data_IF_858718854865
#
_entry.id   IF_858718854865
#
_cell.length_a   1.000
_cell.length_b   1.000
_cell.length_c   1.000
_cell.angle_alpha   90.00
_cell.angle_beta   90.00
_cell.angle_gamma   90.00
#
_symmetry.space_group_name_H-M   'P 1'
#
loop_
_entity.id
_entity.type
_entity.pdbx_description
1 polymer ?
#
# COMPACT_ATOMS: atom_id res chain seq x y z
N UNK A 1 -12.64 9.23 7.32
CA UNK A 1 -11.37 8.58 7.35
C UNK A 1 -10.00 9.53 7.38
N UNK A 2 -9.87 10.57 7.16
CA UNK A 2 -8.59 11.71 7.52
C UNK A 2 -8.15 11.65 8.77
N UNK A 3 -9.46 11.89 9.85
CA UNK A 3 -9.17 11.87 11.42
C UNK A 3 -8.19 11.02 12.23
N UNK A 4 -8.69 9.47 11.60
CA UNK A 4 -7.83 8.45 12.16
C UNK A 4 -6.35 8.58 11.94
N UNK A 5 -6.13 8.99 10.40
CA UNK A 5 -4.64 8.64 10.21
C UNK A 5 -4.19 9.50 9.88
N UNK A 6 -4.16 10.78 10.31
CA UNK A 6 -3.51 11.67 10.51
C UNK A 6 -3.78 12.75 11.63
N UNK A 7 -3.01 13.07 12.60
CA UNK A 7 -2.82 14.34 13.55
C UNK A 7 -3.22 15.60 13.17
N UNK A 8 -3.83 16.42 14.49
CA UNK A 8 -4.25 17.53 14.41
C UNK A 8 -3.44 18.92 13.30
N UNK A 9 -2.11 18.49 13.47
CA UNK A 9 -1.06 19.09 12.57
C UNK A 9 -1.10 18.62 11.35
N UNK A 10 -1.49 17.69 10.93
CA UNK A 10 -1.60 17.11 9.48
C UNK A 10 -0.43 15.81 9.33
N UNK A 11 0.12 15.77 9.94
CA UNK A 11 1.13 14.76 10.42
C UNK A 11 0.69 13.09 10.18
N UNK A 12 0.96 12.21 9.94
CA UNK A 12 0.86 10.74 10.39
C UNK A 12 0.55 10.15 11.56
N UNK A 13 -0.52 10.25 11.93
CA UNK A 13 -0.29 9.86 13.52
C UNK A 13 1.13 8.67 13.73
N UNK A 14 1.38 8.55 14.72
CA UNK A 14 2.67 7.95 15.33
C UNK A 14 2.37 6.41 14.86
N UNK A 15 1.21 6.06 15.87
CA UNK A 15 0.91 4.64 15.87
C UNK A 15 -0.08 3.95 14.07
N UNK A 16 -0.44 4.77 13.45
CA UNK A 16 -0.49 4.44 11.77
C UNK A 16 1.10 4.36 11.40
N UNK A 17 2.13 5.46 11.69
CA UNK A 17 3.67 5.20 11.08
C UNK A 17 4.35 4.52 11.45
N UNK A 18 4.01 3.84 12.53
CA UNK A 18 4.66 2.22 13.02
C UNK A 18 4.07 1.28 12.55
N UNK A 19 2.73 1.30 12.22
CA UNK A 19 1.99 0.00 11.43
C UNK A 19 2.23 -0.22 10.37
N UNK A 20 2.65 0.90 9.52
CA UNK A 20 2.99 1.26 7.80
C UNK A 20 4.71 0.77 8.13
N UNK A 21 5.58 0.88 8.83
CA UNK A 21 6.94 0.52 9.36
C UNK A 21 6.71 -0.86 9.51
N UNK A 22 6.08 -1.79 10.45
CA UNK A 22 5.82 -3.10 10.28
C UNK A 22 5.19 -3.63 9.10
N UNK A 23 4.53 -3.59 8.61
CA UNK A 23 3.35 -3.98 7.57
C UNK A 23 3.77 -4.26 6.21
N UNK A 24 4.56 -2.86 6.01
CA UNK A 24 5.24 -3.14 4.72
C UNK A 24 5.94 -4.09 4.66
N UNK A 25 7.58 -4.06 5.53
CA UNK A 25 8.29 -5.11 5.37
C UNK A 25 7.66 -6.72 5.59
N UNK A 26 6.73 -6.93 6.55
CA UNK A 26 6.22 -8.26 6.59
C UNK A 26 5.34 -8.51 5.27
N UNK A 27 4.89 -7.51 4.67
CA UNK A 27 4.29 -7.93 3.25
C UNK A 27 4.87 -8.59 2.38
N UNK A 28 6.74 -7.28 2.10
CA UNK A 28 7.59 -8.13 1.28
C UNK A 28 7.52 -9.16 1.77
N UNK A 29 8.26 -9.61 2.82
CA UNK A 29 8.62 -11.03 3.47
C UNK A 29 7.47 -12.39 2.75
N UNK A 30 6.60 -11.67 3.16
CA UNK A 30 5.30 -12.87 2.56
C UNK A 30 4.89 -12.95 1.28
N UNK A 31 5.35 -11.58 0.51
CA UNK A 31 5.83 -12.30 -1.44
C UNK A 31 6.88 -12.27 -1.47
N UNK A 32 8.09 -12.92 -0.83
CA UNK A 32 8.67 -12.95 -1.33
C UNK A 32 9.21 -14.85 -0.56
N UNK A 33 8.12 -15.13 0.52
CA UNK A 33 7.95 -16.67 0.36
C UNK A 33 7.03 -17.47 -0.63
N UNK A 34 6.40 -16.53 -0.88
CA UNK A 34 5.45 -17.20 -2.36
C UNK A 34 6.16 -17.28 -3.50
N UNK A 35 7.62 -16.70 -3.80
CA UNK A 35 7.86 -16.45 -4.82
C UNK A 35 8.02 -15.38 -6.10
N UNK A 36 8.69 -15.25 -6.68
CA UNK A 36 8.42 -14.15 -7.36
C UNK A 36 7.22 -13.70 -8.11
N UNK A 37 6.59 -15.11 -8.17
CA UNK A 37 5.40 -14.85 -9.26
C UNK A 37 3.42 -14.02 -8.42
N UNK A 38 3.87 -14.33 -7.01
CA UNK A 38 3.40 -13.32 -6.45
C UNK A 38 3.68 -11.93 -6.42
N UNK A 39 4.75 -11.37 -6.92
CA UNK A 39 5.09 -10.04 -6.62
C UNK A 39 4.53 -9.67 -8.10
N UNK A 40 4.93 -10.69 -9.47
CA UNK A 40 4.08 -10.16 -10.60
C UNK A 40 2.62 -10.16 -10.80
N UNK A 41 2.00 -10.99 -9.98
CA UNK A 41 0.65 -10.81 -10.04
C UNK A 41 0.09 -9.15 -9.53
N UNK A 42 0.86 -9.23 -8.24
CA UNK A 42 0.53 -7.63 -7.11
C UNK A 42 0.68 -6.71 -8.36
N UNK A 43 2.00 -6.07 -8.91
CA UNK A 43 2.12 -5.57 -10.05
C UNK A 43 1.00 -5.57 -10.97
N UNK A 44 0.81 -6.56 -11.91
CA UNK A 44 -0.54 -7.04 -12.47
C UNK A 44 -1.53 -5.73 -12.30
N UNK A 45 -2.05 -6.40 -11.20
CA UNK A 45 -3.05 -5.67 -10.46
C UNK A 45 -3.49 -3.65 -10.08
N UNK A 46 -1.98 -3.54 -10.13
CA UNK A 46 -1.98 -2.28 -9.49
C UNK A 46 -1.72 -1.53 -10.92
N UNK A 47 -1.21 -2.29 -12.09
CA UNK A 47 -0.98 -1.23 -13.36
C UNK A 47 -2.53 -1.27 -13.89
N UNK A 48 -3.29 -2.35 -13.52
CA UNK A 48 -4.83 -2.76 -14.42
C UNK A 48 -5.47 -1.79 -13.60
N UNK A 49 -5.54 -1.56 -12.20
CA UNK A 49 -6.43 -0.25 -11.36
C UNK A 49 -5.95 0.71 -11.46
N UNK A 50 -4.48 1.23 -11.89
CA UNK A 50 -3.97 2.35 -12.04
C UNK A 50 -4.67 2.74 -13.44
N UNK A 51 -4.29 2.23 -14.45
CA UNK A 51 -4.81 2.31 -15.94
C UNK A 51 -6.06 2.81 -16.11
N UNK A 52 -7.03 1.98 -15.07
CA UNK A 52 -8.31 1.90 -15.46
C UNK A 52 -8.98 3.15 -14.56
N UNK A 53 -8.28 3.84 -13.74
CA UNK A 53 -8.69 4.88 -12.55
C UNK A 53 -8.21 6.01 -13.75
N UNK A 54 -7.19 6.02 -14.00
CA UNK A 54 -6.40 7.24 -14.99
C UNK A 54 -7.47 7.29 -16.39
N UNK A 55 -7.98 6.29 -17.22
CA UNK A 55 -8.72 6.01 -18.38
C UNK A 55 -10.61 6.82 -17.34
N UNK A 56 -10.97 6.31 -16.60
CA UNK A 56 -12.15 6.69 -15.56
C UNK A 56 -11.79 7.92 -15.23
N UNK A 57 -10.86 8.59 -14.81
CA UNK A 57 -11.00 10.04 -14.03
C UNK A 57 -9.92 10.70 -14.56
N UNK A 58 -9.48 10.70 -15.71
CA UNK A 58 -8.75 11.44 -16.48
C UNK A 58 -9.73 11.75 -17.82
#
# INVERSE_FOLDING_TARGET
MRRFLFDSEGNLRFVVLLALLLLVPMVVLALATWGGWAAMALIAVIVIVGVGAAVWYG
#
